data_IF_409942767404
#
_entry.id   IF_409942767404
#
_cell.length_a   1.000
_cell.length_b   1.000
_cell.length_c   1.000
_cell.angle_alpha   90.00
_cell.angle_beta   90.00
_cell.angle_gamma   90.00
#
_symmetry.space_group_name_H-M   'P 1'
#
loop_
_entity.id
_entity.type
_entity.pdbx_description
1 polymer ?
#
# COMPACT_ATOMS: atom_id res chain seq x y z
N UNK A 1 -16.58 7.96 8.06
CA UNK A 1 -16.69 8.82 6.70
C UNK A 1 -16.25 8.57 5.60
N UNK A 2 -16.99 9.29 4.47
CA UNK A 2 -16.93 8.30 3.35
C UNK A 2 -16.01 9.49 2.04
N UNK A 3 -15.13 8.87 1.40
CA UNK A 3 -14.34 9.64 0.73
C UNK A 3 -15.20 9.54 -1.03
N UNK A 4 -16.07 10.60 -1.92
CA UNK A 4 -16.11 10.05 -2.96
C UNK A 4 -17.27 8.99 -2.98
N UNK A 5 -17.69 8.03 -2.06
CA UNK A 5 -18.18 6.85 -1.64
C UNK A 5 -17.54 5.79 -2.25
N UNK A 6 -16.11 6.19 -2.30
CA UNK A 6 -15.20 4.99 -2.60
C UNK A 6 -14.59 4.22 -2.10
N UNK A 7 -14.18 4.76 -0.62
CA UNK A 7 -13.62 4.16 0.28
C UNK A 7 -14.38 4.86 1.60
N UNK A 8 -14.23 4.36 2.93
CA UNK A 8 -14.67 4.79 4.04
C UNK A 8 -13.12 5.19 4.89
N UNK A 9 -13.25 6.17 5.54
CA UNK A 9 -12.30 6.73 6.99
C UNK A 9 -12.97 7.06 7.64
N UNK A 10 -11.71 6.95 8.87
CA UNK A 10 -12.31 7.49 10.33
C UNK A 10 -11.06 8.69 10.30
N UNK A 11 -11.52 9.95 10.84
CA UNK A 11 -10.36 11.22 11.12
C UNK A 11 -10.57 12.27 10.16
N UNK A 12 -9.83 13.27 10.29
CA UNK A 12 -9.95 14.46 9.26
C UNK A 12 -9.48 14.28 7.58
N UNK A 13 -10.22 14.32 6.66
CA UNK A 13 -10.35 14.18 5.40
C UNK A 13 -8.80 14.97 5.11
N UNK A 14 -8.74 15.97 5.35
CA UNK A 14 -7.65 16.58 4.94
C UNK A 14 -5.98 16.28 5.05
N UNK A 15 -6.39 15.03 6.06
CA UNK A 15 -5.20 14.45 6.36
C UNK A 15 -4.87 12.81 5.64
N UNK A 16 -5.83 12.76 4.86
CA UNK A 16 -5.94 11.72 4.17
C UNK A 16 -4.58 11.02 3.58
N UNK A 17 -3.81 10.23 3.10
CA UNK A 17 -2.89 9.77 2.74
C UNK A 17 -2.69 10.36 1.41
N UNK A 18 -1.45 10.92 1.05
CA UNK A 18 -0.81 11.16 -0.46
C UNK A 18 -0.88 10.15 -1.50
N UNK A 19 -0.41 9.04 -0.66
CA UNK A 19 -0.26 7.54 -1.41
C UNK A 19 -1.58 7.13 -1.59
N UNK A 20 -2.15 6.64 -0.85
CA UNK A 20 -3.75 6.54 -1.22
C UNK A 20 -4.42 7.22 -1.86
N UNK A 21 -4.51 8.67 -2.35
CA UNK A 21 -5.18 9.83 -2.64
C UNK A 21 -4.38 9.43 -4.51
N UNK A 22 -3.25 9.14 -4.86
CA UNK A 22 -2.75 8.73 -6.09
C UNK A 22 -3.38 7.35 -6.44
N UNK A 23 -3.06 6.47 -5.52
CA UNK A 23 -3.70 5.08 -5.87
C UNK A 23 -5.21 5.31 -5.97
N UNK A 24 -6.36 5.76 -5.29
CA UNK A 24 -7.46 5.68 -5.84
C UNK A 24 -7.84 6.59 -7.24
N UNK A 25 -6.85 7.56 -7.41
CA UNK A 25 -7.11 7.90 -8.91
C UNK A 25 -6.56 7.73 -9.54
N UNK A 26 -5.65 6.37 -9.40
CA UNK A 26 -5.11 5.64 -10.28
C UNK A 26 -3.81 6.68 -11.29
N UNK A 27 -3.54 7.36 -11.08
CA UNK A 27 -2.38 8.48 -11.24
C UNK A 27 -0.98 8.14 -11.01
N UNK A 28 -0.77 7.10 -9.66
CA UNK A 28 0.06 6.60 -9.20
C UNK A 28 1.17 5.42 -10.35
N UNK A 29 2.65 5.56 -9.97
CA UNK A 29 3.28 4.52 -9.93
C UNK A 29 3.47 3.30 -8.76
N UNK A 30 3.14 2.57 -8.79
CA UNK A 30 3.14 1.15 -7.73
C UNK A 30 3.55 -0.24 -8.30
N UNK A 31 4.39 -0.74 -7.09
CA UNK A 31 5.14 -1.79 -7.34
C UNK A 31 6.16 -0.93 -7.72
N UNK A 32 6.67 -0.72 -8.10
CA UNK A 32 8.28 0.13 -8.30
C UNK A 32 9.49 -0.89 -6.81
N UNK A 33 10.38 -1.23 -7.68
CA UNK A 33 10.89 -1.88 -6.85
C UNK A 33 12.67 -2.21 -7.53
N UNK A 34 13.02 -2.20 -6.19
CA UNK A 34 15.08 -2.31 -6.52
C UNK A 34 15.40 -3.33 -6.12
N UNK A 35 14.78 -4.55 -5.17
CA UNK A 35 15.20 -5.82 -4.34
C UNK A 35 14.31 -6.74 -5.01
N UNK A 36 14.52 -8.05 -4.87
CA UNK A 36 13.53 -9.00 -4.82
C UNK A 36 13.57 -10.19 -3.44
N UNK A 37 13.84 -9.48 -2.45
CA UNK A 37 14.52 -9.79 -0.95
C UNK A 37 14.03 -9.81 -0.03
N UNK A 38 12.96 -10.42 0.35
CA UNK A 38 12.60 -10.30 2.29
C UNK A 38 13.12 -11.37 3.09
N UNK A 39 13.33 -10.83 4.39
CA UNK A 39 13.43 -11.31 5.31
C UNK A 39 12.52 -12.21 6.14
N UNK A 40 11.15 -12.16 5.86
CA UNK A 40 9.78 -12.51 6.47
C UNK A 40 8.89 -13.01 6.17
N UNK A 41 8.22 -14.04 5.97
CA UNK A 41 7.41 -15.11 5.31
C UNK A 41 5.99 -15.31 5.76
N UNK A 42 5.25 -13.83 5.46
CA UNK A 42 4.01 -13.74 6.28
C UNK A 42 3.02 -14.80 5.38
N UNK A 43 1.98 -15.20 6.10
CA UNK A 43 1.02 -15.87 5.86
C UNK A 43 -0.10 -14.93 4.34
N UNK A 44 -0.08 -13.83 4.81
CA UNK A 44 -0.61 -13.30 4.09
C UNK A 44 0.17 -12.72 3.03
N UNK A 45 1.18 -12.73 2.44
CA UNK A 45 1.69 -12.29 1.32
C UNK A 45 1.83 -12.85 0.39
N UNK A 46 1.24 -11.46 -0.80
CA UNK A 46 1.09 -11.62 -1.98
C UNK A 46 2.11 -12.71 -2.75
N UNK A 47 3.38 -12.64 -2.41
CA UNK A 47 4.28 -13.58 -2.98
C UNK A 47 4.88 -14.59 -1.71
N UNK A 48 3.88 -15.23 -1.23
CA UNK A 48 4.04 -16.28 -0.19
C UNK A 48 4.97 -17.24 -1.35
N UNK A 49 6.03 -17.89 -0.37
CA UNK A 49 6.37 -19.13 -1.31
C UNK A 49 7.74 -18.78 -2.59
N UNK A 50 7.47 -17.50 -2.95
CA UNK A 50 8.16 -16.67 -4.29
C UNK A 50 9.17 -15.71 -3.53
N UNK A 51 9.58 -16.14 -2.53
CA UNK A 51 11.09 -15.59 -1.85
C UNK A 51 12.08 -15.94 -2.71
N UNK A 52 12.86 -15.33 -3.06
CA UNK A 52 14.16 -15.09 -3.90
C UNK A 52 13.89 -16.56 -5.11
N UNK A 53 12.51 -16.23 -5.88
CA UNK A 53 12.39 -17.07 -6.92
C UNK A 53 12.69 -15.98 -8.68
N UNK A 54 12.58 -14.78 -8.38
CA UNK A 54 13.26 -13.76 -9.24
C UNK A 54 14.39 -13.49 -9.40
N UNK A 55 14.90 -13.57 -10.53
CA UNK A 55 16.57 -12.46 -11.15
C UNK A 55 16.42 -11.29 -10.54
N UNK A 56 17.58 -11.07 -9.74
CA UNK A 56 17.88 -9.76 -9.57
C UNK A 56 18.19 -8.60 -10.51
N UNK A 57 17.83 -7.58 -9.85
CA UNK A 57 17.00 -6.03 -10.92
C UNK A 57 18.59 -5.67 -10.97
N UNK A 58 18.89 -4.93 -11.62
CA UNK A 58 21.01 -4.51 -11.98
C UNK A 58 21.05 -3.54 -10.90
N UNK A 59 22.13 -2.93 -11.26
CA UNK A 59 22.90 -1.99 -10.63
C UNK A 59 22.32 -0.86 -11.54
N UNK A 60 22.16 0.46 -10.77
CA UNK A 60 21.49 1.57 -11.77
C UNK A 60 20.22 1.43 -12.42
N UNK A 61 19.47 0.01 -12.11
CA UNK A 61 18.07 -0.22 -12.79
C UNK A 61 17.28 -0.58 -11.60
N UNK A 62 15.41 -0.06 -11.77
CA UNK A 62 14.93 -0.21 -11.24
C UNK A 62 13.50 -1.02 -12.01
N UNK A 63 12.46 -1.60 -11.43
CA UNK A 63 11.54 -2.22 -12.30
C UNK A 63 10.01 -2.03 -12.11
N UNK A 64 9.62 -1.74 -12.49
CA UNK A 64 7.69 -1.68 -12.65
C UNK A 64 7.18 -2.98 -13.14
N UNK A 65 6.34 -3.18 -12.91
CA UNK A 65 5.20 -4.13 -13.83
C UNK A 65 5.93 -5.54 -14.58
N UNK A 66 7.11 -5.66 -14.17
CA UNK A 66 7.88 -6.74 -14.91
C UNK A 66 9.01 -5.75 -16.11
N UNK A 67 8.15 -4.45 -15.92
CA UNK A 67 9.33 -3.36 -17.13
C UNK A 67 10.57 -3.24 -16.54
N UNK A 68 11.65 -3.12 -16.72
CA UNK A 68 13.38 -2.80 -16.26
C UNK A 68 13.99 -1.53 -16.89
N UNK A 69 13.52 -0.30 -15.85
CA UNK A 69 14.32 0.49 -16.40
C UNK A 69 15.46 1.12 -15.77
N UNK A 70 16.48 2.00 -16.61
CA UNK A 70 17.40 2.56 -16.20
C UNK A 70 16.89 3.98 -15.02
N UNK A 71 17.90 4.00 -13.71
CA UNK A 71 18.14 5.50 -13.00
C UNK A 71 18.27 6.48 -13.63
N UNK A 72 18.90 6.47 -14.55
CA UNK A 72 19.29 8.05 -15.56
C UNK A 72 18.36 8.22 -16.69
N UNK A 73 17.14 7.51 -16.65
CA UNK A 73 16.55 7.42 -17.52
C UNK A 73 15.46 8.51 -17.01
N UNK A 74 15.08 8.37 -15.89
CA UNK A 74 14.05 8.99 -15.07
C UNK A 74 13.46 10.18 -15.45
N UNK A 75 14.49 11.31 -15.70
CA UNK A 75 14.79 12.35 -16.31
C UNK A 75 13.79 12.71 -17.72
N UNK A 76 14.38 11.71 -18.46
CA UNK A 76 13.46 11.51 -19.91
C UNK A 76 12.63 11.15 -19.70
N UNK A 77 12.33 10.26 -18.69
CA UNK A 77 10.68 9.24 -18.81
C UNK A 77 9.79 10.71 -18.44
N UNK A 78 10.43 11.49 -17.19
CA UNK A 78 9.60 12.65 -16.73
C UNK A 78 8.70 13.36 -17.96
N UNK A 79 9.73 14.17 -19.17
CA UNK A 79 9.85 14.69 -19.90
C UNK A 79 8.32 14.30 -21.32
N UNK A 80 8.75 13.01 -20.93
CA UNK A 80 7.98 12.99 -22.13
C UNK A 80 6.54 11.76 -21.75
N UNK A 81 6.81 11.53 -20.53
CA UNK A 81 5.22 10.75 -19.80
C UNK A 81 4.83 11.68 -18.76
N UNK A 82 3.71 11.73 -19.08
CA UNK A 82 2.72 12.65 -17.87
C UNK A 82 2.91 12.18 -16.37
N UNK A 83 3.70 13.11 -15.70
CA UNK A 83 4.37 13.10 -14.22
C UNK A 83 3.22 12.34 -13.22
N UNK A 84 3.66 11.38 -12.69
CA UNK A 84 2.50 10.16 -11.37
C UNK A 84 2.79 11.53 -10.47
N UNK A 85 1.54 11.06 -9.86
CA UNK A 85 1.43 11.85 -8.76
C UNK A 85 1.59 11.27 -7.57
N UNK A 86 2.38 10.31 -7.44
CA UNK A 86 2.77 9.47 -6.54
C UNK A 86 3.38 8.17 -6.78
N UNK A 87 4.64 7.67 -6.21
CA UNK A 87 5.22 6.70 -6.08
C UNK A 87 5.07 5.58 -4.85
N UNK A 88 5.13 4.49 -4.91
CA UNK A 88 4.85 3.52 -4.16
C UNK A 88 5.96 1.97 -4.25
N UNK A 89 7.07 2.26 -3.69
CA UNK A 89 8.05 1.30 -3.04
C UNK A 89 7.64 0.21 -2.72
N UNK A 90 7.07 -0.79 -3.07
CA UNK A 90 5.89 -1.56 -3.07
C UNK A 90 6.59 -3.10 -3.55
N UNK A 91 6.89 -4.15 -2.99
CA UNK A 91 7.10 -5.68 -3.52
C UNK A 91 8.56 -6.38 -2.25
N UNK A 92 7.98 -7.47 -1.33
CA UNK A 92 9.03 -7.65 -0.80
C UNK A 92 9.65 -6.81 0.97
N UNK A 93 10.53 -6.70 0.62
CA UNK A 93 11.23 -6.06 1.64
C UNK A 93 12.06 -4.68 1.47
N UNK A 94 12.38 -3.44 0.91
CA UNK A 94 12.94 -2.39 0.86
C UNK A 94 14.67 -2.36 1.44
N UNK A 95 13.91 -2.54 2.48
CA UNK A 95 14.94 -2.20 3.74
C UNK A 95 16.15 -3.43 3.50
N UNK A 96 15.76 -4.90 2.81
CA UNK A 96 17.22 -5.70 2.84
C UNK A 96 18.34 -5.42 1.61
N UNK A 97 17.89 -4.19 0.80
CA UNK A 97 18.83 -3.53 -0.14
C UNK A 97 18.22 -2.24 -0.04
N UNK A 98 18.17 -1.40 1.11
CA UNK A 98 17.67 -0.20 1.07
C UNK A 98 18.50 0.91 0.55
N UNK A 99 20.12 1.22 0.59
CA UNK A 99 21.09 2.01 -0.22
C UNK A 99 20.68 1.78 -1.56
N UNK A 100 20.12 0.76 -2.54
CA UNK A 100 19.83 0.81 -4.03
C UNK A 100 18.60 1.96 -4.46
N UNK A 101 17.90 2.11 -3.21
CA UNK A 101 16.81 2.89 -3.15
C UNK A 101 16.92 4.37 -3.27
N UNK A 102 17.97 4.95 -2.59
CA UNK A 102 18.65 6.81 -2.42
C UNK A 102 18.80 6.81 -4.03
N UNK A 103 19.22 6.36 -4.37
CA UNK A 103 19.52 7.01 -6.11
C UNK A 103 18.27 7.38 -6.43
N UNK A 104 16.73 6.71 -6.97
CA UNK A 104 15.81 6.78 -7.33
C UNK A 104 14.91 8.03 -6.65
N UNK A 105 14.53 7.57 -5.41
CA UNK A 105 14.35 8.39 -4.10
C UNK A 105 14.93 9.44 -4.48
N UNK A 106 16.24 10.19 -4.48
CA UNK A 106 16.31 11.40 -5.06
C UNK A 106 15.90 12.44 -6.42
N UNK A 107 16.09 11.43 -7.31
CA UNK A 107 15.82 11.95 -8.64
C UNK A 107 13.72 12.09 -9.00
N UNK A 108 13.13 11.20 -7.96
CA UNK A 108 11.76 11.70 -8.33
C UNK A 108 11.16 12.85 -6.97
N UNK A 109 11.80 12.76 -6.00
CA UNK A 109 11.97 13.80 -4.95
C UNK A 109 12.37 15.38 -5.40
N UNK A 110 13.21 15.24 -6.41
CA UNK A 110 13.67 16.55 -6.88
C UNK A 110 12.86 16.72 -8.07
N UNK A 111 11.94 15.70 -8.86
CA UNK A 111 10.81 16.16 -9.63
C UNK A 111 9.21 16.55 -9.05
N UNK A 112 9.53 16.35 -7.63
CA UNK A 112 8.33 16.65 -6.86
C UNK A 112 7.62 15.66 -6.63
N UNK A 113 7.87 14.56 -7.15
CA UNK A 113 6.79 13.88 -6.98
C UNK A 113 6.41 12.66 -6.01
N UNK A 114 5.03 13.09 -5.02
CA UNK A 114 5.20 12.29 -3.93
C UNK A 114 5.18 10.79 -3.85
N UNK A 115 6.73 10.23 -3.09
CA UNK A 115 6.95 8.94 -2.64
C UNK A 115 6.12 7.77 -1.44
N UNK A 116 6.01 7.13 -1.16
CA UNK A 116 5.91 5.96 -0.10
C UNK A 116 6.36 4.76 -0.51
N UNK A 117 6.65 4.59 0.47
CA UNK A 117 7.69 3.23 0.95
C UNK A 117 7.43 2.32 2.10
N UNK A 118 6.63 0.53 1.45
CA UNK A 118 6.38 -0.23 2.11
C UNK A 118 7.27 -0.82 3.16
N UNK A 119 7.27 -1.45 4.46
CA UNK A 119 7.96 -2.33 5.15
C UNK A 119 7.67 -3.47 6.22
N UNK A 120 8.56 -4.07 6.35
CA UNK A 120 7.93 -5.22 7.37
C UNK A 120 8.35 -4.53 8.76
N UNK A 121 9.03 -3.29 8.65
CA UNK A 121 9.84 -2.95 9.51
C UNK A 121 10.92 -3.65 10.61
N UNK A 122 11.39 -4.79 10.55
CA UNK A 122 12.67 -5.29 11.18
C UNK A 122 13.73 -4.52 10.62
N UNK A 123 14.30 -3.95 9.65
CA UNK A 123 15.26 -3.90 9.80
C UNK A 123 15.34 -2.20 9.78
N UNK A 124 14.19 -1.10 10.01
CA UNK A 124 14.08 0.03 10.23
C UNK A 124 14.93 1.03 11.21
N UNK A 125 16.38 0.37 11.07
CA UNK A 125 17.55 1.70 11.80
C UNK A 125 17.23 2.76 11.74
N UNK A 126 17.73 3.55 13.07
CA UNK A 126 18.11 5.32 12.89
C UNK A 126 18.59 5.13 12.25
N UNK A 127 19.68 4.98 11.56
CA UNK A 127 20.45 5.44 9.89
C UNK A 127 19.81 4.84 9.30
N UNK A 128 19.48 3.62 8.70
CA UNK A 128 18.52 3.94 7.77
C UNK A 128 17.26 4.87 7.19
N UNK A 129 16.49 5.02 8.75
CA UNK A 129 15.44 5.95 8.48
C UNK A 129 16.15 7.68 8.02
N UNK A 130 16.96 7.86 8.89
CA UNK A 130 17.42 9.23 8.50
C UNK A 130 17.93 9.34 7.00
N UNK A 131 18.53 8.00 6.27
CA UNK A 131 19.34 8.40 5.07
C UNK A 131 18.26 8.61 4.12
N UNK A 132 16.82 7.63 4.65
CA UNK A 132 15.69 7.97 3.54
C UNK A 132 14.84 8.92 3.71
N UNK A 133 15.32 10.03 5.18
CA UNK A 133 14.20 11.52 5.03
C UNK A 133 15.21 11.85 4.19
N UNK A 134 17.03 12.13 4.07
CA UNK A 134 17.87 12.67 3.73
C UNK A 134 16.96 12.53 2.06
N UNK A 135 16.96 11.40 1.73
CA UNK A 135 17.27 10.91 0.11
C UNK A 135 15.48 11.68 -0.42
N UNK A 136 14.76 12.32 0.84
CA UNK A 136 13.19 12.59 0.16
C UNK A 136 12.27 12.05 0.16
N UNK A 137 11.99 10.74 0.77
CA UNK A 137 11.27 10.11 1.04
C UNK A 137 10.10 10.29 1.95
N UNK A 138 8.68 10.84 1.35
CA UNK A 138 7.51 11.48 2.08
C UNK A 138 6.85 10.86 3.14
N UNK A 139 7.28 9.53 2.65
CA UNK A 139 5.86 8.40 3.28
C UNK A 139 6.45 7.24 3.55
N UNK A 140 6.33 6.56 4.87
CA UNK A 140 6.90 5.25 5.06
C UNK A 140 5.64 4.53 6.11
N UNK A 141 5.51 3.47 5.40
CA UNK A 141 4.63 2.54 5.94
C UNK A 141 4.89 1.36 6.39
N UNK A 142 4.82 0.92 7.79
CA UNK A 142 4.92 -0.64 8.76
C UNK A 142 3.76 -1.31 8.52
N UNK A 143 4.46 -2.54 7.76
CA UNK A 143 3.02 -3.92 8.44
C UNK A 143 3.55 -4.39 9.26
N UNK A 144 2.90 -3.87 10.82
CA UNK A 144 2.75 -4.53 11.91
C UNK A 144 2.40 -5.91 11.87
N UNK A 145 1.41 -6.57 10.78
CA UNK A 145 1.43 -7.60 10.92
C UNK A 145 2.67 -8.51 10.17
N UNK A 146 3.43 -8.44 9.99
CA UNK A 146 4.91 -8.96 9.46
C UNK A 146 5.42 -9.20 10.49
N UNK A 147 5.56 -8.28 11.38
CA UNK A 147 6.23 -8.47 12.81
C UNK A 147 5.53 -8.70 14.23
N UNK A 148 4.13 -9.31 13.75
CA UNK A 148 3.21 -9.63 15.06
C UNK A 148 3.12 -8.01 16.39
N UNK A 149 3.27 -7.25 15.54
CA UNK A 149 3.22 -5.99 16.65
C UNK A 149 4.80 -5.91 17.56
N UNK A 150 5.56 -6.20 17.47
CA UNK A 150 6.73 -6.33 17.47
C UNK A 150 7.24 -5.03 18.58
N UNK A 151 7.68 -4.85 19.71
CA UNK A 151 8.19 -3.33 19.98
C UNK A 151 9.13 -3.06 20.04
N UNK A 152 10.23 -3.84 19.32
CA UNK A 152 11.23 -2.92 18.32
C UNK A 152 10.71 -2.90 17.16
N UNK A 153 9.39 -3.06 16.23
CA UNK A 153 8.80 -2.25 14.96
C UNK A 153 8.33 -1.19 15.74
N UNK A 154 7.68 -1.33 16.75
CA UNK A 154 6.99 0.11 17.43
C UNK A 154 7.75 1.28 17.94
N UNK A 155 9.17 0.58 18.02
CA UNK A 155 10.05 1.98 18.15
C UNK A 155 10.52 2.19 17.01
N UNK A 156 10.64 1.43 16.06
CA UNK A 156 11.26 2.14 14.85
C UNK A 156 10.55 2.64 14.24
N UNK A 157 8.62 2.77 14.03
CA UNK A 157 7.63 3.53 13.99
C UNK A 157 7.70 4.66 14.25
N UNK A 158 7.82 4.72 16.15
CA UNK A 158 8.13 6.42 16.28
C UNK A 158 9.96 7.11 16.44
N UNK A 159 10.81 6.10 15.75
CA UNK A 159 11.61 6.77 15.42
C UNK A 159 12.05 7.12 13.86
N UNK A 160 11.17 6.68 12.79
CA UNK A 160 10.45 7.19 12.01
C UNK A 160 10.10 8.20 11.46
N UNK A 161 9.30 9.00 12.73
CA UNK A 161 8.59 9.84 12.85
C UNK A 161 9.97 11.31 13.26
N UNK A 162 11.04 10.77 13.72
CA UNK A 162 11.75 11.81 13.54
C UNK A 162 12.45 12.57 12.28
N UNK A 163 12.18 11.80 10.74
CA UNK A 163 13.10 11.56 10.07
C UNK A 163 12.20 11.63 8.78
N UNK A 164 11.16 11.00 8.89
CA UNK A 164 9.88 11.04 7.35
C UNK A 164 8.59 11.49 7.90
N UNK A 165 8.48 12.48 6.78
CA UNK A 165 7.17 13.13 7.04
C UNK A 165 5.96 12.75 7.29
N UNK A 166 5.72 11.72 6.48
CA UNK A 166 4.54 10.66 7.17
C UNK A 166 5.16 9.40 7.39
N UNK A 167 4.38 9.10 8.39
CA UNK A 167 4.65 7.90 8.70
C UNK A 167 3.46 6.98 9.12
N UNK A 168 2.61 5.46 8.08
CA UNK A 168 1.67 5.14 8.32
C UNK A 168 1.84 3.51 9.16
N UNK A 169 1.00 3.24 9.07
CA UNK A 169 0.96 1.52 9.63
C UNK A 169 -0.19 0.83 7.97
N UNK A 170 0.34 0.09 7.31
CA UNK A 170 -0.52 -0.45 6.58
C UNK A 170 -0.15 -1.81 6.50
N UNK A 171 -1.33 -2.49 6.62
CA UNK A 171 -1.42 -4.72 7.22
C UNK A 171 -2.16 -5.21 6.84
N UNK A 172 -2.77 -6.02 6.53
CA UNK A 172 -4.02 -6.46 6.33
C UNK A 172 -4.23 -6.89 8.27
N UNK A 173 -5.96 -6.71 8.50
CA UNK A 173 -6.29 -6.96 9.81
C UNK A 173 -6.93 -8.28 10.10
N UNK A 174 -5.69 -9.34 10.56
CA UNK A 174 -6.00 -10.51 10.96
C UNK A 174 -6.56 -10.82 12.39
N UNK A 175 -7.08 -11.58 12.68
CA UNK A 175 -7.50 -12.03 13.70
C UNK A 175 -6.33 -11.73 15.00
N UNK A 176 -5.64 -12.50 14.40
CA UNK A 176 -3.77 -12.57 15.78
C UNK A 176 -3.53 -11.10 15.85
N UNK A 177 -3.45 -10.21 14.38
CA UNK A 177 -3.05 -8.98 14.59
C UNK A 177 -3.88 -7.82 15.22
N UNK A 178 -5.77 -8.25 14.99
CA UNK A 178 -6.65 -7.22 15.65
C UNK A 178 -6.09 -6.85 17.40
N UNK A 179 -6.33 -8.62 18.23
CA UNK A 179 -5.85 -8.94 19.26
C UNK A 179 -4.51 -8.23 19.81
N UNK A 180 -3.76 -8.63 19.09
CA UNK A 180 -2.48 -8.04 19.06
C UNK A 180 -2.38 -6.39 19.20
N UNK A 181 -3.01 -5.68 18.37
CA UNK A 181 -3.06 -4.52 18.24
C UNK A 181 -3.82 -4.11 19.65
N UNK A 182 -4.76 -4.65 19.89
CA UNK A 182 -5.54 -3.65 20.69
C UNK A 182 -4.91 -3.84 22.60
N UNK A 183 -4.24 -5.18 22.66
CA UNK A 183 -3.47 -4.88 23.75
C UNK A 183 -2.53 -4.37 23.96
N UNK A 184 -1.61 -3.72 22.56
CA UNK A 184 -0.51 -3.34 22.41
C UNK A 184 -0.92 -1.45 22.24
N UNK A 185 -2.48 -1.25 21.76
CA UNK A 185 -2.98 0.25 21.28
C UNK A 185 -2.42 1.39 21.77
N UNK A 186 -2.18 1.75 23.43
CA UNK A 186 -1.76 2.74 23.68
C UNK A 186 0.19 2.78 23.45
N UNK A 187 0.74 1.86 23.75
CA UNK A 187 2.02 1.98 23.15
C UNK A 187 1.96 2.20 21.67
N UNK A 188 1.14 1.65 20.51
CA UNK A 188 0.82 1.73 19.61
C UNK A 188 0.86 3.38 19.10
N UNK A 189 -0.45 3.55 19.65
CA UNK A 189 -0.70 5.29 19.15
C UNK A 189 0.21 6.34 19.79
N UNK A 190 1.09 5.73 21.02
CA UNK A 190 1.86 6.89 21.66
C UNK A 190 3.68 7.12 20.24
N UNK A 191 3.02 6.19 19.19
CA UNK A 191 4.38 6.21 18.71
C UNK A 191 4.34 7.56 17.44
N UNK A 192 2.67 8.45 17.71
CA UNK A 192 2.97 9.11 16.98
C UNK A 192 2.38 9.30 15.17
N UNK A 193 2.00 7.87 14.74
CA UNK A 193 1.81 7.95 13.19
C UNK A 193 0.90 8.21 13.29
N UNK A 194 0.69 8.57 11.50
CA UNK A 194 -0.40 9.52 11.09
C UNK A 194 -1.15 9.20 10.63
N UNK A 195 -1.33 7.64 9.91
CA UNK A 195 -2.57 7.16 9.36
C UNK A 195 -2.02 5.12 9.71
N UNK A 196 -3.35 4.72 9.22
CA UNK A 196 -3.10 3.34 9.36
C UNK A 196 -4.39 2.92 8.36
N UNK A 197 -3.84 1.78 7.33
CA UNK A 197 -4.28 1.52 6.29
C UNK A 197 -4.69 0.48 6.10
N UNK A 198 -6.04 -0.16 6.45
CA UNK A 198 -6.44 -1.39 7.23
C UNK A 198 -6.63 -2.32 5.65
N UNK A 199 -5.81 -2.62 4.87
CA UNK A 199 -6.14 -3.37 4.07
C UNK A 199 -6.31 -4.94 4.09
N UNK A 200 -7.91 -4.75 3.47
CA UNK A 200 -8.75 -5.98 3.58
C UNK A 200 -7.85 -6.88 2.46
N UNK A 201 -7.40 -8.25 3.50
CA UNK A 201 -7.02 -9.37 3.07
C UNK A 201 -7.23 -9.76 1.65
N UNK A 202 -6.36 -9.60 0.79
CA UNK A 202 -6.87 -10.86 -0.45
C UNK A 202 -6.02 -11.54 -0.77
N UNK A 203 -6.72 -13.15 -1.46
CA UNK A 203 -6.14 -14.54 -1.65
C UNK A 203 -5.89 -14.60 -2.75
N UNK A 204 -4.81 -14.75 -2.85
CA UNK A 204 -4.52 -15.46 -4.27
C UNK A 204 -3.68 -16.59 -4.57
N UNK A 205 -3.56 -17.21 -5.63
CA UNK A 205 -2.76 -18.70 -6.03
C UNK A 205 -1.59 -18.84 -4.92
N UNK A 206 -0.48 -17.70 -4.29
CA UNK A 206 0.42 -18.27 -3.49
C UNK A 206 0.05 -17.97 -2.24
N UNK A 207 -0.79 -17.78 -1.89
CA UNK A 207 -1.44 -17.68 -0.33
C UNK A 207 -2.75 -18.66 0.05
N UNK A 208 -3.63 -18.43 -0.44
CA UNK A 208 -5.25 -19.21 -0.41
C UNK A 208 -4.50 -20.34 0.34
N UNK A 209 -4.10 -20.98 0.38
CA UNK A 209 -3.64 -22.67 0.96
C UNK A 209 -3.29 -22.55 2.45
N UNK A 210 -2.77 -21.16 2.61
CA UNK A 210 -3.19 -20.56 4.15
C UNK A 210 -3.70 -20.30 5.17
N UNK A 211 -4.93 -20.41 4.27
CA UNK A 211 -6.83 -19.82 4.78
C UNK A 211 -7.53 -21.31 4.52
N UNK A 212 -7.12 -22.10 4.25
CA UNK A 212 -7.48 -23.34 4.10
C UNK A 212 -8.54 -23.87 5.55
N UNK A 213 -9.81 -23.98 5.02
CA UNK A 213 -10.62 -24.06 6.30
C UNK A 213 -11.27 -22.47 7.00
N UNK A 214 -10.96 -21.55 6.02
CA UNK A 214 -11.17 -20.16 6.41
C UNK A 214 -12.52 -20.02 5.79
N UNK A 215 -13.72 -19.48 6.06
CA UNK A 215 -14.81 -19.35 5.52
C UNK A 215 -14.24 -17.94 4.84
N UNK A 216 -14.23 -18.13 3.40
CA UNK A 216 -14.36 -17.50 2.55
C UNK A 216 -15.85 -16.19 1.40
N UNK A 217 -15.52 -15.24 1.05
CA UNK A 217 -16.37 -14.92 0.46
C UNK A 217 -15.34 -14.57 -0.61
N UNK A 218 -16.41 -14.42 -2.03
CA UNK A 218 -15.46 -14.12 -3.40
C UNK A 218 -16.63 -12.94 -3.92
N UNK A 219 -15.88 -11.62 -3.74
CA UNK A 219 -16.53 -10.45 -4.37
C UNK A 219 -17.27 -10.81 -5.98
N UNK A 220 -18.05 -9.70 -6.55
CA UNK A 220 -18.54 -10.26 -7.74
C UNK A 220 -16.76 -9.65 -8.50
N UNK A 221 -16.12 -8.93 -8.27
CA UNK A 221 -14.96 -7.98 -9.19
C UNK A 221 -13.89 -9.39 -9.15
N UNK A 222 -13.84 -10.75 -8.84
CA UNK A 222 -13.27 -11.61 -7.83
C UNK A 222 -12.37 -11.72 -7.23
N UNK A 223 -12.23 -10.60 -6.19
CA UNK A 223 -11.83 -10.79 -5.05
C UNK A 223 -11.92 -11.74 -4.03
N UNK A 224 -11.47 -12.54 -3.70
CA UNK A 224 -11.42 -13.75 -2.50
C UNK A 224 -10.39 -12.96 -1.25
N UNK A 225 -11.75 -13.28 -0.30
CA UNK A 225 -11.14 -12.36 1.43
C UNK A 225 -11.78 -13.55 2.24
N UNK A 226 -10.90 -13.54 3.26
CA UNK A 226 -11.73 -14.44 4.25
C UNK A 226 -12.54 -13.41 5.02
N UNK A 227 -13.89 -14.07 5.42
CA UNK A 227 -15.38 -12.91 5.85
C UNK A 227 -14.85 -12.21 7.13
N UNK A 228 -14.08 -12.45 7.79
CA UNK A 228 -13.57 -11.74 9.14
C UNK A 228 -12.54 -10.57 9.00
N UNK A 229 -12.13 -10.33 7.91
CA UNK A 229 -10.90 -9.25 7.67
C UNK A 229 -11.19 -7.95 7.35
N UNK A 230 -12.68 -7.73 6.78
CA UNK A 230 -13.56 -6.51 6.55
C UNK A 230 -14.20 -5.86 8.09
N UNK A 231 -14.64 -7.24 8.73
CA UNK A 231 -15.38 -7.25 9.66
C UNK A 231 -14.52 -6.44 10.83
N UNK A 232 -13.14 -6.94 11.01
CA UNK A 232 -12.57 -6.64 11.92
C UNK A 232 -11.59 -5.44 11.60
N UNK A 233 -12.06 -4.79 10.30
CA UNK A 233 -11.28 -3.62 9.95
C UNK A 233 -12.57 -2.54 10.52
N UNK A 234 -13.75 -2.53 10.58
CA UNK A 234 -15.23 -2.01 10.47
C UNK A 234 -15.06 -2.20 12.24
N UNK A 235 -14.75 -2.98 12.87
CA UNK A 235 -14.70 -2.98 14.47
C UNK A 235 -13.41 -2.23 14.92
N UNK A 236 -12.23 -1.65 14.41
CA UNK A 236 -11.03 -1.01 14.49
C UNK A 236 -11.74 -0.08 14.26
N UNK A 237 -11.76 0.39 13.36
CA UNK A 237 -12.80 2.15 12.85
C UNK A 237 -13.71 2.46 14.19
N UNK A 238 -14.89 1.51 14.25
CA UNK A 238 -15.42 1.92 15.65
C UNK A 238 -14.79 2.22 16.42
N UNK A 239 -14.24 1.09 17.38
CA UNK A 239 -12.92 1.29 18.27
C UNK A 239 -12.63 2.87 18.45
N UNK A 240 -11.95 3.40 17.12
CA UNK A 240 -11.00 4.77 16.91
C UNK A 240 -12.40 5.98 16.69
N UNK A 241 -13.27 5.28 16.74
CA UNK A 241 -14.15 6.58 16.51
C UNK A 241 -14.53 6.97 17.77
N UNK A 242 -14.82 6.10 18.28
CA UNK A 242 -15.27 5.62 20.30
C UNK A 242 -14.39 6.08 20.73
N UNK A 243 -13.14 6.21 20.71
CA UNK A 243 -12.32 6.39 21.79
C UNK A 243 -11.21 7.64 20.95
N UNK A 244 -11.67 8.17 20.45
CA UNK A 244 -11.56 9.59 19.60
C UNK A 244 -9.95 9.34 19.37
N UNK A 245 -9.45 8.66 18.15
CA UNK A 245 -8.22 8.22 18.01
C UNK A 245 -7.28 9.57 17.03
N UNK A 246 -6.32 9.62 17.49
CA UNK A 246 -5.74 10.90 16.00
C UNK A 246 -5.43 10.76 14.93
N UNK A 247 -4.80 9.42 14.78
CA UNK A 247 -4.19 8.72 13.14
C UNK A 247 -5.86 8.40 12.54
N UNK A 248 -5.72 8.83 11.16
CA UNK A 248 -6.44 8.31 10.84
C UNK A 248 -6.52 7.06 10.17
N UNK A 249 -7.57 6.25 10.12
CA UNK A 249 -7.79 5.21 10.16
C UNK A 249 -8.79 4.94 8.79
N UNK A 250 -8.15 4.04 7.74
CA UNK A 250 -8.61 3.80 6.17
C UNK A 250 -9.03 2.27 5.95
N UNK A 251 -9.96 2.31 5.46
CA UNK A 251 -10.73 0.98 4.55
C UNK A 251 -10.56 0.43 3.55
N UNK A 252 -8.92 0.25 3.41
CA UNK A 252 -8.40 -0.22 2.26
C UNK A 252 -9.25 -1.82 1.23
N UNK A 253 -10.98 -1.59 1.28
CA UNK A 253 -11.38 -2.79 1.24
C UNK A 253 -11.63 -3.22 -0.25
N UNK A 254 -11.97 -4.17 -0.66
CA UNK A 254 -11.96 -5.12 -2.04
C UNK A 254 -12.59 -4.34 -2.72
N UNK A 255 -13.51 -3.15 -2.30
CA UNK A 255 -14.54 -2.30 -2.84
C UNK A 255 -13.65 -0.97 -3.36
N UNK A 256 -12.73 -0.54 -2.45
CA UNK A 256 -12.03 0.81 -2.52
C UNK A 256 -10.67 -0.06 -4.01
N UNK A 257 -10.25 -1.57 -3.56
CA UNK A 257 -9.26 -1.65 -4.69
C UNK A 257 -10.07 -1.98 -6.17
N UNK A 258 -11.25 -2.11 -6.05
CA UNK A 258 -11.99 -1.74 -7.33
C UNK A 258 -12.07 -1.11 -8.08
N UNK A 259 -12.69 0.08 -6.92
CA UNK A 259 -12.64 1.58 -7.46
C UNK A 259 -10.97 2.07 -8.31
N UNK A 260 -10.34 1.85 -7.66
CA UNK A 260 -8.91 1.92 -7.85
C UNK A 260 -8.19 1.48 -9.34
N UNK A 261 -8.62 0.20 -9.74
CA UNK A 261 -8.51 -0.74 -10.80
C UNK A 261 -9.42 0.51 -12.11
N UNK A 262 -10.76 0.63 -12.04
CA UNK A 262 -11.31 1.37 -12.80
C UNK A 262 -11.01 2.57 -13.14
N UNK A 263 -10.19 3.12 -12.06
CA UNK A 263 -9.71 4.52 -12.91
C UNK A 263 -8.54 4.45 -13.02
N UNK A 264 -7.18 2.86 -12.72
CA UNK A 264 -6.53 2.66 -13.64
C UNK A 264 -6.58 2.60 -15.04
N UNK A 265 -7.53 2.23 -15.04
CA UNK A 265 -8.34 1.78 -16.82
C UNK A 265 -8.72 3.02 -17.67
N UNK A 266 -9.11 4.15 -16.89
CA UNK A 266 -9.91 4.91 -17.17
C UNK A 266 -8.88 5.91 -17.79
N UNK A 267 -7.72 5.85 -16.95
CA UNK A 267 -5.98 6.63 -17.55
C UNK A 267 -5.90 5.66 -18.28
N UNK A 268 -5.82 6.00 -19.83
CA UNK A 268 -5.07 5.45 -21.16
C UNK A 268 -3.91 6.28 -20.96
N UNK A 269 -2.87 5.43 -21.28
CA UNK A 269 -1.42 6.06 -21.11
C UNK A 269 -0.99 6.75 -20.07
N UNK A 270 -1.28 5.99 -18.64
CA UNK A 270 -0.37 5.57 -17.55
C UNK A 270 0.91 5.35 -17.87
N UNK A 271 2.26 5.40 -17.01
CA UNK A 271 3.06 5.10 -17.33
C UNK A 271 3.13 3.50 -18.17
N UNK A 272 3.55 3.86 -19.55
CA UNK A 272 3.75 2.18 -19.92
C UNK A 272 2.76 1.67 -19.65
N UNK A 273 1.40 1.89 -19.66
CA UNK A 273 0.60 0.91 -19.53
C UNK A 273 0.46 0.14 -18.20
N UNK A 274 1.17 0.56 -17.37
CA UNK A 274 1.54 -0.41 -15.88
C UNK A 274 0.35 -0.05 -15.18
N UNK A 275 -0.57 -0.96 -15.01
CA UNK A 275 -1.26 -1.53 -14.23
C UNK A 275 -0.17 -2.22 -13.16
N UNK A 276 0.53 -1.36 -12.39
CA UNK A 276 1.83 -2.01 -11.39
C UNK A 276 0.98 -3.06 -10.14
N UNK A 277 0.49 -3.34 -9.85
CA UNK A 277 -0.50 -4.73 -9.26
C UNK A 277 -0.10 -5.54 -10.71
N UNK A 278 0.86 -6.40 -10.44
CA UNK A 278 0.48 -7.85 -11.24
C UNK A 278 -0.46 -8.46 -10.69
N UNK A 279 -1.25 -8.32 -10.16
CA UNK A 279 -2.29 -9.22 -10.47
C UNK A 279 -2.81 -9.86 -11.61
N UNK A 280 -2.46 -10.81 -11.58
CA UNK A 280 -2.94 -12.33 -12.28
C UNK A 280 -4.79 -12.03 -12.41
N UNK A 281 -5.27 -10.85 -12.09
CA UNK A 281 -6.56 -10.90 -12.40
C UNK A 281 -6.62 -11.52 -14.47
N UNK A 282 -7.20 -12.61 -14.15
CA UNK A 282 -7.81 -12.78 -15.79
C UNK A 282 -8.28 -11.55 -16.23
N UNK A 283 -7.49 -10.98 -17.15
CA UNK A 283 -7.93 -9.87 -17.83
C UNK A 283 -9.56 -10.15 -18.23
N UNK A 284 -10.55 -9.53 -17.44
CA UNK A 284 -11.45 -9.79 -18.18
C UNK A 284 -11.68 -8.78 -18.97
N UNK A 285 -12.32 -8.99 -20.14
CA UNK A 285 -12.69 -7.18 -21.33
C UNK A 285 -13.40 -6.75 -20.65
N UNK A 286 -12.84 -5.47 -20.42
CA UNK A 286 -13.81 -4.50 -19.79
C UNK A 286 -15.58 -4.52 -20.04
N UNK A 287 -15.89 -5.19 -21.44
CA UNK A 287 -16.92 -5.75 -21.55
C UNK A 287 -17.86 -6.34 -20.89
N UNK A 288 -17.45 -7.33 -20.42
CA UNK A 288 -17.60 -8.18 -19.23
C UNK A 288 -18.06 -7.78 -17.75
N UNK A 289 -17.77 -6.99 -17.68
CA UNK A 289 -18.04 -5.74 -16.49
C UNK A 289 -19.14 -4.89 -16.59
N UNK A 290 -20.04 -5.45 -16.91
CA UNK A 290 -21.11 -4.20 -16.43
C UNK A 290 -21.46 -4.22 -14.97
N UNK A 291 -21.48 -3.26 -14.63
CA UNK A 291 -21.91 -3.46 -13.10
C UNK A 291 -23.34 -3.45 -12.78
N UNK A 292 -23.65 -4.45 -12.20
CA UNK A 292 -25.22 -4.56 -12.24
C UNK A 292 -26.28 -3.54 -11.77
N UNK A 293 -27.06 -3.13 -11.75
CA UNK A 293 -27.73 -1.78 -11.31
C UNK A 293 -27.24 -1.81 -9.84
N UNK A 294 -27.51 -3.07 -9.00
CA UNK A 294 -27.65 -3.00 -7.27
C UNK A 294 -26.14 -2.16 -7.16
N UNK A 295 -25.11 -2.62 -8.07
CA UNK A 295 -23.83 -1.72 -7.03
C UNK A 295 -23.64 -0.14 -7.62
N UNK A 296 -25.15 0.38 -6.75
CA UNK A 296 -25.06 2.19 -7.22
C UNK A 296 -24.11 2.96 -6.46
N UNK A 297 -23.20 2.42 -5.57
CA UNK A 297 -21.78 2.69 -5.70
C UNK A 297 -20.82 3.01 -6.15
N UNK A 298 -21.02 2.32 -7.43
CA UNK A 298 -19.95 2.77 -8.53
C UNK A 298 -20.52 3.50 -9.99
N UNK A 299 -21.46 4.40 -9.60
CA UNK A 299 -21.97 5.64 -9.96
C UNK A 299 -20.74 6.50 -9.74
N UNK A 300 -20.14 7.29 -11.22
CA UNK A 300 -19.19 8.11 -11.90
C UNK A 300 -19.59 9.10 -11.18
N UNK A 301 -20.25 9.59 -9.80
CA UNK A 301 -20.21 10.97 -9.73
C UNK A 301 -19.53 11.89 -10.30
N UNK A 302 -19.89 13.08 -10.09
CA UNK A 302 -18.68 14.03 -10.83
C UNK A 302 -17.37 14.35 -9.58
N UNK A 303 -16.73 14.25 -9.79
CA UNK A 303 -15.39 14.23 -8.93
C UNK A 303 -15.15 15.33 -8.08
N UNK A 304 -15.39 15.13 -6.51
CA UNK A 304 -14.85 16.12 -5.36
C UNK A 304 -13.27 15.74 -6.23
N UNK A 305 -12.75 17.21 -6.05
CA UNK A 305 -10.88 16.74 -5.88
C UNK A 305 -10.62 15.92 -4.39
N UNK A 306 -9.92 15.10 -4.48
CA UNK A 306 -9.21 14.50 -3.86
C UNK A 306 -8.35 15.59 -3.17
N UNK A 307 -8.09 15.67 -1.72
CA UNK A 307 -7.13 16.83 -0.90
C UNK A 307 -6.07 16.27 -1.10
#
# INVERSE_FOLDING_TARGET
ESLSGRTYFVGNKAEFPRGCCSCLLGTGLSAVRKTNKCNVQCKFCYNYGELDCQPPIGEGMWEIGGTKFYEDDIELLLSIQKKPTGIAYVYLEPFMEIEKYYGVIRKFHAAGVHQHMYTNGTLATEENLRALGEAGLDELRFNLGASGCSDRVIEHIATAKKYIRYVGIETPITPELYETFMRKKDKILATGFDFMNCAELHLNPNNIDNYAGESLYMSRQGYISPIWSRDLTLKLMETATSEHWKPLIHDCSNRTKFARDLNLRAHEGGWFGASSYGCEFPRIPYAAFIPTLEDESIVFEEEEPLP
#
